data_IF_297849781998
#
_entry.id   IF_297849781998
#
_cell.length_a   1.000
_cell.length_b   1.000
_cell.length_c   1.000
_cell.angle_alpha   90.00
_cell.angle_beta   90.00
_cell.angle_gamma   90.00
#
_symmetry.space_group_name_H-M   'P 1'
#
loop_
_entity.id
_entity.type
_entity.pdbx_description
1 polymer ?
#
# COMPACT_ATOMS: atom_id res chain seq x y z
N UNK A 1 -5.34 2.59 -14.38
CA UNK A 1 -4.25 1.72 -13.98
C UNK A 1 -3.88 1.94 -12.51
N UNK A 2 -3.72 0.84 -11.77
CA UNK A 2 -3.38 0.92 -10.36
C UNK A 2 -2.13 1.77 -10.15
N UNK A 3 -2.12 2.53 -9.06
CA UNK A 3 -1.00 3.40 -8.75
C UNK A 3 0.12 2.63 -8.05
N UNK A 4 1.36 2.99 -8.35
CA UNK A 4 2.52 2.32 -7.76
C UNK A 4 2.83 2.92 -6.38
N UNK A 5 2.58 2.14 -5.34
CA UNK A 5 2.84 2.59 -3.99
C UNK A 5 3.54 1.55 -3.14
N UNK A 6 4.22 2.00 -2.09
CA UNK A 6 4.95 1.10 -1.21
C UNK A 6 4.27 1.01 0.16
N UNK A 7 4.67 0.03 0.95
CA UNK A 7 4.11 -0.16 2.28
C UNK A 7 5.19 -0.09 3.36
N UNK A 8 4.77 -0.06 4.62
CA UNK A 8 5.69 0.01 5.73
C UNK A 8 5.69 -1.29 6.53
N UNK A 9 6.57 -1.37 7.53
CA UNK A 9 6.68 -2.56 8.36
C UNK A 9 5.32 -3.01 8.85
N UNK A 10 5.30 -4.04 9.70
CA UNK A 10 4.05 -4.56 10.25
C UNK A 10 3.24 -3.46 10.91
N UNK A 11 3.81 -2.25 10.93
CA UNK A 11 3.13 -1.10 11.53
C UNK A 11 1.90 -0.71 10.71
N UNK A 12 1.69 -1.40 9.59
CA UNK A 12 0.56 -1.13 8.72
C UNK A 12 0.59 0.31 8.22
N UNK A 13 1.15 0.50 7.03
CA UNK A 13 1.24 1.83 6.43
C UNK A 13 1.58 1.74 4.95
N UNK A 14 1.11 2.72 4.19
CA UNK A 14 1.36 2.75 2.76
C UNK A 14 1.46 4.19 2.25
N UNK A 15 2.35 4.42 1.29
CA UNK A 15 2.54 5.75 0.72
C UNK A 15 2.55 5.69 -0.81
N UNK A 16 1.51 6.24 -1.42
CA UNK A 16 1.39 6.25 -2.87
C UNK A 16 1.61 7.66 -3.43
N UNK A 17 1.99 7.74 -4.70
CA UNK A 17 2.22 9.02 -5.34
C UNK A 17 1.24 9.24 -6.49
N UNK A 18 0.71 10.45 -6.59
CA UNK A 18 -0.24 10.79 -7.65
C UNK A 18 0.20 12.05 -8.40
N UNK A 19 -0.13 12.10 -9.69
CA UNK A 19 0.23 13.24 -10.51
C UNK A 19 -0.20 14.55 -9.84
N UNK A 20 0.78 15.40 -9.55
CA UNK A 20 0.48 16.67 -8.91
C UNK A 20 0.91 16.70 -7.46
N UNK A 21 0.15 16.03 -6.60
CA UNK A 21 0.46 15.98 -5.18
C UNK A 21 0.52 14.54 -4.68
N UNK A 22 1.34 14.31 -3.66
CA UNK A 22 1.50 12.97 -3.09
C UNK A 22 0.70 12.83 -1.80
N UNK A 23 0.10 11.67 -1.61
CA UNK A 23 -0.69 11.41 -0.42
C UNK A 23 -0.34 10.05 0.19
N UNK A 24 -0.82 9.80 1.40
CA UNK A 24 -0.55 8.54 2.09
C UNK A 24 -1.80 7.66 2.12
N UNK A 25 -1.60 6.35 2.14
CA UNK A 25 -2.70 5.41 2.18
C UNK A 25 -2.51 4.38 3.29
N UNK A 26 -3.61 3.86 3.82
CA UNK A 26 -3.58 2.88 4.88
C UNK A 26 -3.92 1.49 4.36
N UNK A 27 -3.24 0.48 4.89
CA UNK A 27 -3.48 -0.90 4.46
C UNK A 27 -4.10 -1.71 5.60
N UNK A 28 -4.77 -2.82 5.24
CA UNK A 28 -5.43 -3.70 6.20
C UNK A 28 -4.41 -4.46 7.07
N UNK A 29 -4.86 -4.88 8.25
CA UNK A 29 -3.99 -5.63 9.17
C UNK A 29 -4.00 -7.11 8.85
N UNK A 30 -4.73 -7.48 7.79
CA UNK A 30 -4.84 -8.87 7.37
C UNK A 30 -3.45 -9.46 7.10
N UNK A 31 -3.18 -10.62 7.68
CA UNK A 31 -1.90 -11.30 7.50
C UNK A 31 -1.63 -11.57 6.03
N UNK A 32 -2.70 -11.57 5.22
CA UNK A 32 -2.58 -11.82 3.79
C UNK A 32 -2.18 -10.55 3.05
N UNK A 33 -2.56 -9.40 3.61
CA UNK A 33 -2.24 -8.12 2.99
C UNK A 33 -1.36 -7.28 3.91
N UNK A 34 -0.72 -7.93 4.88
CA UNK A 34 0.16 -7.24 5.81
C UNK A 34 1.57 -7.14 5.25
N UNK A 35 2.44 -6.45 5.99
CA UNK A 35 3.83 -6.28 5.57
C UNK A 35 4.79 -6.77 6.66
N UNK A 36 5.67 -7.69 6.29
CA UNK A 36 6.65 -8.24 7.22
C UNK A 36 7.92 -7.41 7.24
N UNK A 37 8.12 -6.62 6.18
CA UNK A 37 9.29 -5.77 6.08
C UNK A 37 8.95 -4.44 5.42
N UNK A 38 9.32 -3.35 6.09
CA UNK A 38 9.05 -2.01 5.57
C UNK A 38 9.61 -1.84 4.16
N UNK A 39 8.84 -1.18 3.29
CA UNK A 39 9.28 -0.97 1.93
C UNK A 39 8.71 -2.00 0.97
N UNK A 40 7.86 -2.88 1.49
CA UNK A 40 7.23 -3.91 0.67
C UNK A 40 6.36 -3.30 -0.41
N UNK A 41 5.72 -4.15 -1.21
CA UNK A 41 4.85 -3.69 -2.29
C UNK A 41 3.51 -3.21 -1.74
N UNK A 42 2.90 -2.27 -2.43
CA UNK A 42 1.61 -1.72 -2.02
C UNK A 42 0.82 -1.22 -3.23
N UNK A 43 -0.50 -1.14 -3.06
CA UNK A 43 -1.37 -0.67 -4.14
C UNK A 43 -2.54 0.13 -3.58
N UNK A 44 -3.02 1.09 -4.37
CA UNK A 44 -4.13 1.93 -3.95
C UNK A 44 -5.12 2.14 -5.11
N UNK A 45 -6.35 1.67 -4.92
CA UNK A 45 -7.38 1.81 -5.94
C UNK A 45 -8.25 3.04 -5.67
N UNK A 46 -8.30 3.95 -6.64
CA UNK A 46 -9.09 5.17 -6.50
C UNK A 46 -10.55 4.91 -6.88
N UNK A 47 -10.77 3.86 -7.66
CA UNK A 47 -12.12 3.51 -8.10
C UNK A 47 -12.97 3.05 -6.92
N UNK A 48 -12.39 2.24 -6.05
CA UNK A 48 -13.09 1.73 -4.88
C UNK A 48 -12.56 2.37 -3.61
N UNK A 49 -11.58 3.25 -3.77
CA UNK A 49 -10.97 3.93 -2.62
C UNK A 49 -10.41 2.93 -1.62
N UNK A 50 -10.06 1.75 -2.12
CA UNK A 50 -9.51 0.70 -1.26
C UNK A 50 -8.02 0.53 -1.50
N UNK A 51 -7.26 0.39 -0.42
CA UNK A 51 -5.81 0.22 -0.52
C UNK A 51 -5.39 -1.18 -0.09
N UNK A 52 -4.77 -1.91 -1.02
CA UNK A 52 -4.32 -3.27 -0.74
C UNK A 52 -2.80 -3.35 -0.79
N UNK A 53 -2.22 -4.10 0.15
CA UNK A 53 -0.77 -4.27 0.21
C UNK A 53 -0.37 -5.73 -0.04
N UNK A 54 0.73 -5.92 -0.74
CA UNK A 54 1.21 -7.26 -1.06
C UNK A 54 2.73 -7.33 -0.91
N UNK A 55 3.22 -8.50 -0.51
CA UNK A 55 4.66 -8.71 -0.33
C UNK A 55 5.11 -9.98 -1.03
N UNK A 56 6.36 -9.96 -1.49
CA UNK A 56 6.92 -11.12 -2.19
C UNK A 56 8.45 -11.12 -2.11
N UNK A 57 9.04 -12.31 -2.10
CA UNK A 57 10.49 -12.44 -2.02
C UNK A 57 11.04 -11.67 -0.83
#
# INVERSE_FOLDING_TARGET
LEYKGECFTKDNTCKYKIDGKTYLAKCPSAANTKCEKDGNKCTYDSYNRKVKCDFRH
#
